data_IF_656613805480
#
_entry.id   IF_656613805480
#
_cell.length_a   1.000
_cell.length_b   1.000
_cell.length_c   1.000
_cell.angle_alpha   90.00
_cell.angle_beta   90.00
_cell.angle_gamma   90.00
#
_symmetry.space_group_name_H-M   'P 1'
#
loop_
_entity.id
_entity.type
_entity.pdbx_description
1 polymer ?
#
# COMPACT_ATOMS: atom_id res chain seq x y z
N UNK A 1 16.12 -1.18 -6.70
CA UNK A 1 16.09 -1.56 -5.33
C UNK A 1 14.70 -0.39 -4.33
N UNK A 2 13.81 -0.73 -3.92
CA UNK A 2 12.85 -0.45 -3.28
C UNK A 2 13.15 -0.15 -1.78
N UNK A 3 13.58 0.96 -1.36
CA UNK A 3 14.11 1.54 -0.41
C UNK A 3 12.76 2.23 0.50
N UNK A 4 13.12 2.53 1.94
CA UNK A 4 11.58 3.71 2.75
C UNK A 4 11.54 5.02 1.99
N UNK A 5 12.89 5.39 1.59
CA UNK A 5 13.23 7.03 1.14
C UNK A 5 12.17 6.66 -0.40
N UNK A 6 12.28 5.74 -0.96
CA UNK A 6 11.99 6.02 -2.47
C UNK A 6 10.52 4.95 -2.82
N UNK A 7 9.95 4.14 -2.25
CA UNK A 7 8.90 3.48 -2.14
C UNK A 7 7.80 4.30 -1.93
N UNK A 8 7.45 5.95 -1.70
CA UNK A 8 6.32 6.90 -1.74
C UNK A 8 6.57 7.15 -3.54
N UNK A 9 7.48 6.85 -4.46
CA UNK A 9 7.70 7.24 -5.66
C UNK A 9 7.66 5.89 -6.47
N UNK A 10 8.16 4.78 -5.76
CA UNK A 10 7.67 3.56 -6.62
C UNK A 10 6.57 2.86 -6.66
N UNK A 11 6.51 2.30 -7.93
CA UNK A 11 5.38 1.53 -7.85
C UNK A 11 5.09 0.19 -6.48
N UNK A 12 4.34 0.27 -6.35
CA UNK A 12 3.70 -0.64 -4.98
C UNK A 12 2.45 -2.11 -5.64
N UNK A 13 2.36 -1.84 -7.14
CA UNK A 13 1.67 -3.08 -7.38
C UNK A 13 2.99 -4.13 -7.09
N UNK A 14 2.08 -5.11 -7.24
CA UNK A 14 3.29 -6.75 -6.62
C UNK A 14 4.05 -6.62 -5.75
N UNK A 15 3.84 -5.97 -4.65
CA UNK A 15 4.58 -5.69 -3.59
C UNK A 15 3.77 -6.22 -2.02
N UNK A 16 4.29 -7.28 -1.23
CA UNK A 16 3.15 -7.81 -0.40
C UNK A 16 3.33 -7.31 0.69
N UNK A 17 1.93 -6.87 1.00
CA UNK A 17 1.49 -5.94 1.70
C UNK A 17 0.66 -6.06 3.04
N UNK A 18 0.68 -5.50 4.30
CA UNK A 18 -0.30 -6.13 5.51
C UNK A 18 -0.83 -4.44 5.79
N UNK A 19 -2.17 -4.96 6.42
CA UNK A 19 -2.40 -4.00 6.86
C UNK A 19 -2.51 -3.38 8.79
N UNK A 20 -1.40 -2.62 9.10
CA UNK A 20 -1.42 -2.75 10.51
C UNK A 20 -2.65 -1.77 11.19
N UNK A 21 -3.16 -0.87 10.23
CA UNK A 21 -4.07 0.35 10.85
C UNK A 21 -4.94 0.44 9.86
N UNK A 22 -5.94 1.35 10.11
CA UNK A 22 -7.27 1.53 9.22
C UNK A 22 -8.50 2.01 9.87
N UNK A 23 -8.59 3.40 9.17
CA UNK A 23 -10.06 3.44 9.51
C UNK A 23 -11.17 2.71 10.14
N UNK A 24 -11.30 1.93 8.93
CA UNK A 24 -12.14 0.57 9.17
C UNK A 24 -11.50 -0.73 9.66
N UNK A 25 -11.66 -0.82 11.11
CA UNK A 25 -11.02 -2.10 11.45
C UNK A 25 -11.23 -3.36 11.19
N UNK A 26 -12.13 -3.89 10.00
CA UNK A 26 -12.40 -4.61 9.67
C UNK A 26 -11.48 -5.02 8.28
N UNK A 27 -10.28 -3.84 8.08
CA UNK A 27 -9.34 -4.13 7.06
C UNK A 27 -8.44 -4.61 8.21
N UNK A 28 -8.08 -4.26 8.78
CA UNK A 28 -6.50 -4.47 10.07
C UNK A 28 -6.39 -5.84 10.25
N UNK A 29 -5.21 -6.47 9.93
CA UNK A 29 -4.62 -7.32 9.37
C UNK A 29 -4.86 -8.02 8.20
N UNK A 30 -5.20 -7.63 7.11
CA UNK A 30 -5.28 -8.00 5.61
C UNK A 30 -3.83 -8.26 5.40
N UNK A 31 -3.59 -9.52 4.91
CA UNK A 31 -2.52 -9.35 4.10
C UNK A 31 -2.48 -9.79 2.64
N UNK A 32 -1.76 -9.79 1.49
CA UNK A 32 -1.62 -9.94 0.56
C UNK A 32 -0.72 -9.02 -0.17
N UNK A 33 -1.05 -9.20 -2.03
CA UNK A 33 -0.26 -8.51 -2.82
C UNK A 33 -1.14 -7.09 -3.68
N UNK A 34 -0.64 -6.25 -3.53
CA UNK A 34 -1.12 -5.09 -4.30
C UNK A 34 -1.28 -5.37 -5.98
N UNK A 35 -2.78 -5.55 -6.40
CA UNK A 35 -2.34 -5.70 -7.36
C UNK A 35 -3.38 -4.14 -8.60
N UNK A 36 -3.59 -3.95 -7.79
CA UNK A 36 -3.80 -2.16 -8.60
C UNK A 36 -4.14 -1.19 -7.82
N UNK A 37 -3.47 0.00 -7.89
CA UNK A 37 -3.62 1.16 -6.94
C UNK A 37 -4.03 2.12 -8.36
N UNK A 38 -4.91 2.93 -7.20
CA UNK A 38 -5.86 4.47 -7.78
C UNK A 38 -5.32 5.44 -7.21
N UNK A 39 -5.64 6.74 -7.56
CA UNK A 39 -5.29 8.47 -6.64
C UNK A 39 -5.58 7.67 -5.39
N UNK A 40 -6.62 7.36 -5.01
CA UNK A 40 -7.44 7.57 -3.76
C UNK A 40 -7.34 6.02 -3.27
N UNK A 41 -7.69 4.82 -3.72
CA UNK A 41 -7.80 3.36 -3.42
C UNK A 41 -6.13 2.67 -4.04
N UNK A 42 -6.41 1.25 -2.81
CA UNK A 42 -5.67 0.59 -2.93
C UNK A 42 -6.02 -0.85 -3.19
N UNK A 43 -6.08 -1.46 -4.22
CA UNK A 43 -6.26 -3.24 -3.96
C UNK A 43 -5.62 -4.38 -4.03
N UNK A 44 -5.94 -4.92 -2.47
CA UNK A 44 -4.63 -5.63 -2.38
C UNK A 44 -5.40 -7.35 -2.84
N UNK A 45 -5.06 -8.40 -3.55
CA UNK A 45 -5.03 -9.63 -3.15
C UNK A 45 -4.75 -10.28 -2.29
N UNK A 46 -5.80 -10.94 -1.24
CA UNK A 46 -5.18 -11.99 -0.73
C UNK A 46 -5.54 -13.12 -1.06
N UNK A 47 -5.63 -14.39 -0.26
CA UNK A 47 -6.42 -15.83 -0.27
C UNK A 47 -7.75 -15.52 -0.49
N UNK A 48 -8.34 -14.78 0.11
CA UNK A 48 -9.98 -14.46 0.46
C UNK A 48 -10.59 -13.91 -0.78
N UNK A 49 -9.38 -13.26 -1.97
CA UNK A 49 -9.85 -12.51 -2.71
C UNK A 49 -9.66 -10.95 -2.72
N UNK A 50 -10.58 -10.45 -3.37
CA UNK A 50 -9.55 -8.92 -3.54
C UNK A 50 -10.49 -7.84 -3.09
N UNK A 51 -9.95 -7.41 -1.93
CA UNK A 51 -10.08 -5.78 -1.41
C UNK A 51 -9.84 -4.63 -1.76
N UNK A 52 -10.54 -3.66 -2.20
CA UNK A 52 -10.13 -2.37 -1.95
C UNK A 52 -10.45 -1.70 -0.82
N UNK A 53 -9.53 -0.95 -0.94
CA UNK A 53 -8.91 -0.20 0.16
C UNK A 53 -8.65 1.38 0.16
N UNK A 54 -9.30 2.17 1.08
CA UNK A 54 -8.81 3.81 1.38
C UNK A 54 -7.49 4.06 1.53
N UNK A 55 -6.37 4.63 0.61
CA UNK A 55 -5.37 5.34 1.10
C UNK A 55 -5.55 6.53 2.44
N UNK A 56 -6.48 7.37 2.43
CA UNK A 56 -6.42 8.22 3.39
C UNK A 56 -6.46 7.86 4.21
N UNK A 57 -6.96 6.57 5.08
CA UNK A 57 -6.87 6.23 6.77
C UNK A 57 -6.32 4.93 6.51
N UNK A 58 -5.29 4.88 6.04
CA UNK A 58 -4.57 3.64 6.13
C UNK A 58 -3.11 3.72 7.01
N UNK A 59 -2.39 2.50 6.89
CA UNK A 59 -0.93 2.27 7.24
C UNK A 59 -0.82 0.69 6.93
N UNK A 60 -0.08 0.95 5.95
CA UNK A 60 0.79 -0.37 5.58
C UNK A 60 2.00 -0.54 6.19
N UNK A 61 1.87 -1.91 5.95
CA UNK A 61 3.96 -2.52 5.80
C UNK A 61 4.10 -3.43 4.89
N UNK A 62 4.85 -2.78 4.07
CA UNK A 62 5.41 -3.36 3.26
C UNK A 62 6.99 -4.34 3.20
N UNK A 63 6.93 -5.41 2.83
CA UNK A 63 7.95 -6.21 3.00
C UNK A 63 9.01 -5.99 1.41
N UNK A 64 10.11 -5.53 1.54
CA UNK A 64 11.00 -5.88 0.40
C UNK A 64 12.40 -5.79 0.84
N UNK A 65 12.85 -6.68 -0.16
CA UNK A 65 14.24 -7.00 0.16
C UNK A 65 14.56 -7.76 1.62
N UNK A 66 13.77 -7.95 2.69
CA UNK A 66 13.83 -8.12 4.29
C UNK A 66 13.32 -7.42 4.63
N UNK A 67 13.25 -6.08 4.02
CA UNK A 67 12.92 -4.84 5.05
C UNK A 67 11.42 -4.73 5.34
N UNK A 68 10.85 -4.84 6.73
CA UNK A 68 9.47 -4.04 6.51
C UNK A 68 9.50 -2.41 6.80
N UNK A 69 8.73 -2.27 6.13
CA UNK A 69 9.03 -0.31 5.84
C UNK A 69 6.90 -0.06 5.93
N UNK A 70 7.15 0.75 7.43
CA UNK A 70 5.56 1.08 7.47
C UNK A 70 5.20 2.47 6.46
N UNK A 71 3.97 2.69 6.40
CA UNK A 71 3.58 3.70 5.46
C UNK A 71 2.36 4.12 5.37
N UNK A 72 2.10 5.20 6.26
CA UNK A 72 0.54 5.85 6.10
C UNK A 72 0.27 6.21 4.74
N UNK A 73 -0.99 5.84 4.39
CA UNK A 73 -1.18 5.94 3.09
C UNK A 73 -1.81 7.28 2.61
N UNK A 74 -1.97 8.30 4.04
CA UNK A 74 -1.92 9.98 3.37
C UNK A 74 -0.93 10.12 2.70
N UNK A 75 0.28 9.64 2.48
CA UNK A 75 1.50 9.91 1.94
C UNK A 75 1.41 9.21 0.37
N UNK A 76 0.66 8.30 0.08
CA UNK A 76 0.41 7.36 -0.66
C UNK A 76 -0.67 8.58 -1.91
N UNK A 77 -1.72 9.13 -0.78
CA UNK A 77 -2.37 10.11 -1.86
C UNK A 77 -2.21 10.25 -3.23
N UNK A 78 -2.93 10.37 -4.19
CA UNK A 78 -1.66 10.31 -5.89
C UNK A 78 -2.12 9.51 -6.46
N UNK A 79 -1.99 9.82 -7.85
CA UNK A 79 -1.64 8.84 -8.66
C UNK A 79 -0.44 8.51 -9.20
N UNK A 80 0.41 6.92 -9.38
CA UNK A 80 1.74 6.60 -8.96
C UNK A 80 2.22 7.04 -10.17
N UNK A 81 1.59 8.12 -11.26
CA UNK A 81 2.59 8.67 -12.23
C UNK A 81 2.78 10.50 -11.43
N UNK A 82 1.99 10.71 -10.46
CA UNK A 82 1.96 12.09 -9.73
C UNK A 82 3.07 11.89 -8.91
N UNK A 83 3.23 10.46 -8.30
CA UNK A 83 3.99 10.44 -7.39
C UNK A 83 5.48 10.67 -7.64
N UNK A 84 5.67 10.17 -8.94
CA UNK A 84 7.47 10.04 -9.79
C UNK A 84 7.64 11.41 -10.02
N UNK A 85 6.77 12.54 -10.40
CA UNK A 85 7.05 14.12 -10.91
C UNK A 85 7.27 14.78 -9.38
N UNK A 86 7.36 14.27 -8.07
CA UNK A 86 7.97 15.33 -6.58
C UNK A 86 9.12 14.24 -5.95
#
# INVERSE_FOLDING_TARGET
>A
MVTKTNILKHELIGLDVEVVDANNKSQIGLKGKVVDETRNTLIIKSQKGEKKILKKDLKIQISVSGEKIIITGKKLVGRPEDRIKK
#
